data_IF_726628145400
#
_entry.id   IF_726628145400
#
_cell.length_a   1.000
_cell.length_b   1.000
_cell.length_c   1.000
_cell.angle_alpha   90.00
_cell.angle_beta   90.00
_cell.angle_gamma   90.00
#
_symmetry.space_group_name_H-M   'P 1'
#
loop_
_entity.id
_entity.type
_entity.pdbx_description
1 polymer ?
#
# COMPACT_ATOMS: atom_id res chain seq x y z
N UNK A 1 -24.96 -36.34 0.70
CA UNK A 1 -24.20 -36.71 -0.90
C UNK A 1 -24.41 -35.91 -1.96
N UNK A 2 -25.16 -35.12 -1.97
CA UNK A 2 -24.67 -33.89 -2.94
C UNK A 2 -23.37 -32.76 -2.91
N UNK A 3 -23.01 -32.77 -1.30
CA UNK A 3 -22.51 -31.77 -0.64
C UNK A 3 -20.31 -32.19 -1.55
N UNK A 4 -20.39 -33.62 -1.31
CA UNK A 4 -18.99 -34.46 -1.82
C UNK A 4 -18.64 -33.96 -3.13
N UNK A 5 -20.07 -34.06 -4.22
CA UNK A 5 -19.99 -34.20 -5.05
C UNK A 5 -19.61 -32.24 -6.26
N UNK A 6 -19.50 -31.35 -5.02
CA UNK A 6 -19.22 -30.18 -5.44
C UNK A 6 -18.26 -29.59 -4.99
N UNK A 7 -17.60 -30.24 -4.12
CA UNK A 7 -16.44 -30.19 -3.35
C UNK A 7 -15.02 -30.90 -4.32
N UNK A 8 -15.63 -32.25 -5.29
CA UNK A 8 -14.75 -32.98 -5.90
C UNK A 8 -14.87 -31.98 -7.60
N UNK A 9 -15.90 -31.38 -7.86
CA UNK A 9 -16.01 -30.43 -8.72
C UNK A 9 -14.73 -29.15 -8.68
N UNK A 10 -15.42 -28.96 -7.36
CA UNK A 10 -14.41 -27.27 -7.36
C UNK A 10 -12.86 -27.92 -7.12
N UNK A 11 -12.44 -29.48 -6.53
CA UNK A 11 -10.91 -30.04 -6.89
C UNK A 11 -11.03 -30.28 -8.25
N UNK A 12 -11.62 -30.45 -9.09
CA UNK A 12 -11.17 -30.95 -10.24
C UNK A 12 -10.90 -29.96 -11.21
N UNK A 13 -11.91 -28.62 -11.06
CA UNK A 13 -11.23 -27.45 -11.61
C UNK A 13 -10.49 -26.36 -11.27
N UNK A 14 -9.95 -26.76 -10.03
CA UNK A 14 -8.59 -26.48 -9.27
C UNK A 14 -7.39 -27.58 -10.01
N UNK A 15 -7.77 -28.30 -9.49
CA UNK A 15 -6.28 -29.64 -10.44
C UNK A 15 -6.29 -29.39 -11.71
N UNK A 16 -7.24 -29.24 -12.86
CA UNK A 16 -6.92 -28.83 -13.67
C UNK A 16 -6.38 -27.53 -14.10
N UNK A 17 -6.61 -26.08 -13.46
CA UNK A 17 -6.59 -24.53 -13.06
C UNK A 17 -4.84 -25.26 -13.26
N UNK A 18 -4.22 -25.93 -12.50
CA UNK A 18 -3.34 -25.81 -11.67
C UNK A 18 -2.36 -26.46 -12.79
N UNK A 19 -3.06 -27.79 -13.29
CA UNK A 19 -2.29 -29.05 -14.91
C UNK A 19 -2.08 -27.71 -15.91
N UNK A 20 -3.18 -27.15 -16.02
CA UNK A 20 -2.82 -25.75 -17.26
C UNK A 20 -1.64 -24.92 -17.28
N UNK A 21 -1.32 -24.52 -16.10
CA UNK A 21 -0.59 -23.75 -15.42
C UNK A 21 0.79 -24.14 -15.39
N UNK A 22 0.68 -25.27 -15.28
CA UNK A 22 2.48 -26.38 -15.36
C UNK A 22 2.42 -26.56 -16.89
N UNK A 23 1.46 -26.76 -17.67
CA UNK A 23 2.05 -26.88 -19.17
C UNK A 23 2.31 -25.32 -19.85
N UNK A 24 1.25 -24.24 -19.36
CA UNK A 24 1.95 -22.85 -19.89
C UNK A 24 2.96 -22.83 -19.32
N UNK A 25 3.65 -23.03 -18.15
CA UNK A 25 4.77 -22.68 -17.47
C UNK A 25 6.05 -23.03 -18.44
N UNK A 26 5.76 -23.92 -19.17
CA UNK A 26 6.95 -24.79 -19.76
C UNK A 26 7.17 -23.93 -21.12
N UNK A 27 5.90 -23.43 -21.54
CA UNK A 27 5.95 -22.40 -22.93
C UNK A 27 6.59 -21.13 -22.59
N UNK A 28 7.24 -20.63 -23.66
CA UNK A 28 8.60 -20.09 -23.78
C UNK A 28 7.24 -18.54 -24.79
N UNK A 29 6.29 -18.83 -25.26
CA UNK A 29 5.54 -17.67 -26.02
C UNK A 29 5.07 -16.61 -25.12
N UNK A 30 5.06 -15.67 -25.74
CA UNK A 30 4.21 -14.35 -24.68
C UNK A 30 2.88 -14.62 -25.02
N UNK A 31 2.01 -14.67 -23.77
CA UNK A 31 0.00 -14.72 -23.69
C UNK A 31 -0.14 -13.47 -24.01
N UNK A 32 -1.37 -13.45 -24.81
CA UNK A 32 -2.38 -12.12 -25.47
C UNK A 32 -3.16 -11.97 -24.21
N UNK A 33 -3.34 -12.73 -23.30
CA UNK A 33 -4.39 -12.63 -22.75
C UNK A 33 -4.08 -11.81 -21.71
N UNK A 34 -5.72 -10.98 -21.28
CA UNK A 34 -6.13 -9.83 -20.80
C UNK A 34 -6.18 -9.42 -18.87
N UNK A 35 -5.61 -10.39 -18.78
CA UNK A 35 -5.40 -11.02 -17.44
C UNK A 35 -4.19 -11.81 -16.58
N UNK A 36 -3.36 -10.84 -15.74
CA UNK A 36 -2.49 -12.15 -15.23
C UNK A 36 -2.71 -12.60 -14.24
N UNK A 37 -2.25 -14.24 -14.21
CA UNK A 37 -2.55 -15.57 -13.37
C UNK A 37 -2.44 -14.91 -12.02
N UNK A 38 -2.96 -14.94 -11.12
CA UNK A 38 -3.12 -14.29 -9.70
C UNK A 38 -2.48 -15.44 -9.12
N UNK A 39 -1.46 -14.90 -8.24
CA UNK A 39 -0.37 -15.77 -6.93
C UNK A 39 0.67 -16.24 -7.85
N UNK A 40 1.18 -16.53 -9.02
CA UNK A 40 1.95 -16.71 -9.62
C UNK A 40 2.63 -15.66 -10.48
N UNK A 41 4.09 -16.18 -10.37
CA UNK A 41 5.37 -15.31 -10.77
C UNK A 41 5.01 -15.18 -12.62
N UNK A 42 5.05 -14.12 -13.12
CA UNK A 42 5.33 -13.55 -14.69
C UNK A 42 6.15 -13.06 -14.71
N UNK A 43 6.89 -12.83 -16.44
CA UNK A 43 7.13 -11.83 -17.08
C UNK A 43 5.66 -11.15 -17.81
N UNK A 44 5.93 -9.83 -17.70
CA UNK A 44 5.01 -8.85 -17.95
C UNK A 44 5.56 -7.74 -18.75
N UNK A 45 5.05 -7.06 -20.15
CA UNK A 45 5.07 -6.14 -20.50
C UNK A 45 3.94 -5.34 -21.77
N UNK A 46 4.01 -4.25 -22.23
CA UNK A 46 3.03 -3.88 -22.66
C UNK A 46 3.40 -3.77 -24.23
N UNK A 47 2.84 -4.32 -25.68
CA UNK A 47 2.99 -4.08 -26.50
C UNK A 47 3.28 -2.81 -26.87
N UNK A 48 3.88 -2.59 -28.42
CA UNK A 48 3.83 -1.15 -29.14
C UNK A 48 2.56 -1.01 -29.46
N UNK A 49 1.23 -1.51 -29.71
CA UNK A 49 -0.18 -0.94 -29.20
C UNK A 49 -0.53 -0.68 -27.75
N UNK A 50 -0.18 -0.84 -27.01
CA UNK A 50 -0.50 -0.94 -25.25
C UNK A 50 -1.31 -1.86 -24.88
N UNK A 51 -0.74 -3.27 -25.16
CA UNK A 51 -2.01 -4.61 -24.60
C UNK A 51 -1.04 -4.89 -24.03
N UNK A 52 -1.17 -5.62 -22.79
CA UNK A 52 -0.40 -6.33 -21.55
C UNK A 52 -0.60 -7.77 -22.51
N UNK A 53 1.24 -7.96 -22.23
CA UNK A 53 1.32 -9.12 -22.85
C UNK A 53 2.20 -9.87 -21.88
N UNK A 54 2.17 -11.12 -21.54
CA UNK A 54 2.71 -12.17 -20.09
C UNK A 54 3.60 -13.32 -20.79
N UNK A 55 4.26 -13.72 -19.69
CA UNK A 55 4.77 -15.05 -19.88
C UNK A 55 4.96 -15.94 -18.66
N UNK A 56 5.13 -17.07 -18.41
CA UNK A 56 5.56 -17.48 -17.02
C UNK A 56 6.79 -17.24 -16.65
N UNK A 57 7.42 -17.24 -15.43
CA UNK A 57 9.04 -17.17 -15.68
C UNK A 57 9.40 -18.45 -15.96
N UNK A 58 10.80 -18.54 -16.70
CA UNK A 58 11.20 -20.03 -16.99
C UNK A 58 11.21 -20.51 -15.83
N UNK A 59 11.21 -21.20 -15.39
CA UNK A 59 11.60 -22.65 -14.21
C UNK A 59 12.59 -22.97 -14.19
N UNK A 60 14.38 -22.47 -14.29
CA UNK A 60 15.11 -23.49 -13.60
C UNK A 60 15.17 -24.56 -12.30
N UNK A 61 15.28 -25.87 -12.82
CA UNK A 61 14.77 -26.59 -11.83
C UNK A 61 15.53 -25.64 -10.42
N UNK A 62 15.00 -25.88 -9.26
CA UNK A 62 15.17 -25.61 -7.41
C UNK A 62 15.21 -24.16 -7.46
N UNK A 63 15.46 -23.11 -8.38
CA UNK A 63 15.69 -21.64 -7.80
C UNK A 63 13.93 -21.18 -7.56
N UNK A 64 14.07 -20.30 -6.61
CA UNK A 64 12.80 -19.42 -6.48
C UNK A 64 12.89 -18.50 -7.77
N UNK A 65 12.05 -18.46 -8.15
CA UNK A 65 11.64 -17.38 -9.44
C UNK A 65 11.67 -16.53 -8.37
N UNK A 66 13.43 -15.05 -8.56
CA UNK A 66 13.15 -14.19 -8.65
C UNK A 66 11.82 -13.55 -9.00
N UNK A 67 11.08 -13.18 -8.79
CA UNK A 67 10.41 -11.43 -8.82
C UNK A 67 11.72 -10.68 -9.11
N UNK A 68 11.72 -10.04 -10.19
CA UNK A 68 12.77 -9.48 -10.48
C UNK A 68 12.73 -7.91 -9.48
N UNK A 69 13.13 -8.36 -8.15
CA UNK A 69 13.69 -7.30 -7.04
C UNK A 69 14.94 -6.86 -8.04
N UNK A 70 14.90 -5.37 -8.66
CA UNK A 70 15.64 -4.48 -8.50
C UNK A 70 16.11 -3.64 -6.99
N UNK A 71 15.26 -4.23 -6.41
CA UNK A 71 16.43 -3.31 -4.95
C UNK A 71 17.49 -4.39 -4.60
N UNK A 72 18.50 -3.99 -3.92
CA UNK A 72 19.07 -4.74 -3.21
C UNK A 72 18.85 -5.35 -2.04
N UNK A 73 19.14 -6.39 -1.57
CA UNK A 73 19.08 -7.68 -0.69
C UNK A 73 18.66 -6.37 0.79
N UNK A 74 20.07 -5.57 0.96
CA UNK A 74 20.25 -4.71 1.69
C UNK A 74 19.05 -3.02 2.27
N UNK A 75 18.71 -3.24 0.99
CA UNK A 75 17.87 -1.83 1.16
C UNK A 75 16.12 -2.48 1.44
N UNK A 76 16.34 -3.70 0.87
CA UNK A 76 14.72 -4.23 1.32
C UNK A 76 14.70 -4.69 2.87
N UNK A 77 16.00 -5.02 3.39
CA UNK A 77 16.11 -5.26 4.48
C UNK A 77 15.69 -4.13 5.59
N UNK A 78 16.10 -2.95 5.19
CA UNK A 78 16.27 -1.92 6.15
C UNK A 78 14.86 -0.85 5.53
N UNK A 79 14.73 -1.23 4.73
CA UNK A 79 13.09 -0.55 4.22
C UNK A 79 12.20 -1.75 5.47
N UNK A 80 12.08 -2.81 5.70
CA UNK A 80 10.98 -3.62 6.49
C UNK A 80 11.35 -3.12 7.79
N UNK A 81 12.37 -3.19 8.36
CA UNK A 81 13.48 -2.45 9.64
C UNK A 81 12.42 -1.22 10.02
N UNK A 82 12.97 -0.63 9.22
CA UNK A 82 12.18 1.19 8.75
C UNK A 82 11.19 0.91 9.21
N UNK A 83 10.44 0.49 8.10
CA UNK A 83 8.68 -0.12 7.99
C UNK A 83 8.14 -0.55 9.61
N UNK A 84 9.05 -1.06 9.99
CA UNK A 84 8.38 -1.60 11.37
C UNK A 84 8.40 -0.45 12.55
N UNK A 85 9.64 0.47 12.81
CA UNK A 85 9.73 1.63 13.25
C UNK A 85 8.74 2.64 12.86
N UNK A 86 8.26 2.65 11.80
CA UNK A 86 7.47 3.89 11.56
C UNK A 86 5.94 2.82 12.25
N UNK A 87 5.46 1.82 11.68
CA UNK A 87 4.27 1.52 13.12
C UNK A 87 4.44 1.19 13.92
N UNK A 88 5.51 1.11 14.56
CA UNK A 88 5.52 1.36 16.05
C UNK A 88 5.74 2.56 16.36
N UNK A 89 5.64 3.82 16.21
CA UNK A 89 6.17 5.56 15.94
C UNK A 89 4.17 5.18 15.98
N UNK A 90 3.48 4.95 15.20
CA UNK A 90 1.83 5.32 15.22
C UNK A 90 1.50 4.07 16.48
N UNK A 91 1.78 2.87 16.87
CA UNK A 91 1.73 2.52 17.95
C UNK A 91 1.75 3.08 18.79
N UNK A 92 2.73 3.82 19.57
CA UNK A 92 3.14 4.76 20.52
C UNK A 92 2.19 5.98 20.73
N UNK A 93 1.58 6.64 19.72
CA UNK A 93 0.35 7.33 19.48
C UNK A 93 -0.72 6.88 20.35
N UNK A 94 -1.39 5.60 20.44
CA UNK A 94 -2.49 5.19 21.07
C UNK A 94 -2.29 4.97 22.54
N UNK A 95 -4.07 4.55 22.99
CA UNK A 95 -3.62 4.86 24.92
C UNK A 95 -2.58 3.57 25.09
N UNK A 96 -2.47 3.48 26.07
CA UNK A 96 -0.91 2.07 26.22
C UNK A 96 -1.80 0.84 26.66
N UNK A 97 -2.98 0.90 26.90
CA UNK A 97 -3.96 -0.11 27.15
C UNK A 97 -4.68 -0.38 25.85
N UNK A 98 -4.76 0.30 24.94
CA UNK A 98 -4.69 -0.24 23.73
C UNK A 98 -3.73 -0.95 23.04
N UNK A 99 -2.53 -0.53 23.23
CA UNK A 99 -0.69 -0.77 22.56
C UNK A 99 -1.08 -2.39 23.19
N UNK A 100 -1.14 -2.23 24.61
CA UNK A 100 -1.43 -3.42 25.57
C UNK A 100 -2.33 -4.95 24.51
N UNK A 101 -3.35 -4.09 24.86
CA UNK A 101 -4.35 -5.46 24.27
C UNK A 101 -4.08 -5.75 22.63
N UNK A 102 -3.54 -4.75 22.01
CA UNK A 102 -3.21 -5.34 20.43
C UNK A 102 -1.61 -5.91 20.61
N UNK A 103 -1.03 -5.88 21.55
CA UNK A 103 -0.11 -6.79 21.43
C UNK A 103 -0.14 -8.08 21.73
N UNK A 104 -1.14 -8.45 22.61
CA UNK A 104 -1.44 -9.59 23.61
C UNK A 104 -2.39 -10.28 22.72
N UNK A 105 -3.23 -9.87 21.64
CA UNK A 105 -4.45 -10.37 20.93
C UNK A 105 -3.95 -10.81 19.76
N UNK A 106 -3.19 -10.03 19.05
CA UNK A 106 -3.02 -9.88 17.46
C UNK A 106 -1.40 -9.19 16.92
N UNK A 107 -0.46 -10.43 17.72
CA UNK A 107 1.10 -10.43 16.78
C UNK A 107 1.32 -9.99 15.87
N UNK A 108 0.45 -10.71 14.57
CA UNK A 108 0.68 -10.01 13.73
C UNK A 108 0.10 -8.69 13.24
N UNK A 109 -0.30 -7.81 14.45
CA UNK A 109 -0.63 -6.39 14.07
C UNK A 109 -0.37 -5.66 13.29
N UNK A 110 1.42 -5.37 13.19
CA UNK A 110 2.22 -4.84 12.65
C UNK A 110 2.51 -4.78 11.21
N UNK A 111 1.95 -6.23 11.06
CA UNK A 111 2.39 -6.61 9.46
C UNK A 111 0.61 -7.10 8.98
N UNK A 112 -0.50 -6.95 9.20
CA UNK A 112 -1.65 -7.09 8.99
C UNK A 112 -2.83 -5.75 9.26
N UNK A 113 -2.45 -5.04 10.15
CA UNK A 113 -3.62 -3.71 10.95
C UNK A 113 -3.65 -2.99 9.90
N UNK A 114 -4.83 -2.55 9.56
CA UNK A 114 -5.07 -1.39 8.56
C UNK A 114 -5.77 -0.28 9.19
N UNK A 115 -6.73 -0.19 9.85
CA UNK A 115 -7.14 0.87 10.41
C UNK A 115 -7.43 0.48 12.43
N UNK A 116 -7.05 1.44 12.52
CA UNK A 116 -7.81 1.91 14.83
C UNK A 116 -8.95 2.40 14.75
N UNK A 117 -9.98 2.49 14.72
CA UNK A 117 -10.81 3.26 15.12
C UNK A 117 -11.50 3.46 16.63
N UNK A 118 -11.33 5.30 17.30
CA UNK A 118 -11.69 5.44 18.41
C UNK A 118 -12.75 6.37 18.43
N UNK A 119 -14.22 5.89 18.80
CA UNK A 119 -15.09 6.69 18.53
C UNK A 119 -15.58 6.93 20.20
N UNK A 120 -15.65 8.02 20.65
CA UNK A 120 -15.83 8.68 21.78
C UNK A 120 -17.07 8.16 22.18
N UNK A 121 -17.14 6.95 23.60
CA UNK A 121 -18.46 6.40 24.28
C UNK A 121 -18.03 4.70 23.52
N UNK A 122 -17.66 4.32 22.80
CA UNK A 122 -17.53 3.36 22.21
C UNK A 122 -16.05 2.61 22.38
N UNK A 123 -15.99 1.43 22.30
CA UNK A 123 -14.81 0.74 22.33
C UNK A 123 -13.93 0.74 20.96
N UNK A 124 -12.49 0.74 21.62
CA UNK A 124 -11.58 0.43 20.11
C UNK A 124 -11.98 -0.63 18.85
N UNK A 125 -11.46 -0.47 17.92
CA UNK A 125 -12.02 -1.35 16.92
C UNK A 125 -10.98 -1.47 16.01
N UNK A 126 -10.71 -2.46 15.69
CA UNK A 126 -9.41 -2.77 14.53
C UNK A 126 -10.29 -3.70 13.17
N UNK A 127 -9.45 -2.76 12.23
CA UNK A 127 -10.29 -3.21 11.10
C UNK A 127 -8.73 -4.27 10.29
N UNK A 128 -8.82 -5.55 9.57
CA UNK A 128 -7.75 -5.99 8.60
C UNK A 128 -8.69 -5.91 7.23
N UNK A 129 -7.45 -5.68 6.39
CA UNK A 129 -8.64 -5.54 4.98
C UNK A 129 -7.54 -6.18 3.84
N UNK A 130 -7.83 -6.65 3.57
CA UNK A 130 -7.34 -8.06 2.18
C UNK A 130 -6.84 -9.30 2.93
N UNK A 131 -7.28 -9.65 4.42
CA UNK A 131 -6.68 -10.66 4.90
C UNK A 131 -8.04 -11.54 5.38
N UNK A 132 -8.34 -12.54 6.47
CA UNK A 132 -9.34 -13.32 6.37
C UNK A 132 -9.66 -12.94 8.18
N UNK A 133 -8.84 -11.88 8.50
CA UNK A 133 -9.10 -11.63 9.66
C UNK A 133 -10.58 -10.78 9.76
N UNK A 134 -11.80 -10.75 10.67
CA UNK A 134 -12.64 -9.79 10.94
C UNK A 134 -12.18 -8.89 11.20
N UNK A 135 -13.10 -7.81 11.52
CA UNK A 135 -13.17 -6.21 12.38
C UNK A 135 -13.49 -7.24 13.78
N UNK A 136 -12.26 -6.26 14.81
CA UNK A 136 -12.12 -6.94 16.59
C UNK A 136 -12.60 -5.12 16.67
N UNK A 137 -13.43 -5.73 17.50
CA UNK A 137 -13.58 -4.97 18.77
C UNK A 137 -12.86 -5.22 20.07
N UNK A 138 -11.68 -4.18 21.24
CA UNK A 138 -11.27 -4.41 21.97
C UNK A 138 -12.18 -4.48 23.45
N UNK A 139 -13.17 -5.73 23.11
CA UNK A 139 -13.86 -5.86 24.51
C UNK A 139 -13.29 -6.06 25.44
N UNK A 140 -11.54 -5.80 25.91
CA UNK A 140 -11.14 -5.93 26.97
C UNK A 140 -11.16 -4.72 27.66
N UNK A 141 -11.29 -3.43 26.82
CA UNK A 141 -10.76 -2.20 26.87
C UNK A 141 -12.81 -1.43 27.37
N UNK A 142 -12.28 -0.79 28.21
CA UNK A 142 -13.39 0.38 28.33
C UNK A 142 -13.67 1.25 27.31
N UNK A 143 -15.03 1.84 26.72
CA UNK A 143 -15.17 2.38 25.84
C UNK A 143 -13.83 3.94 25.95
N UNK A 144 -14.18 4.61 25.25
CA UNK A 144 -12.88 5.54 24.16
C UNK A 144 -13.36 6.68 25.17
N UNK A 145 -12.66 7.37 25.57
CA UNK A 145 -12.55 8.90 26.49
C UNK A 145 -12.48 9.80 25.73
N UNK A 146 -12.45 11.46 26.09
CA UNK A 146 -12.51 12.74 25.57
C UNK A 146 -11.28 12.43 25.80
N UNK A 147 -10.26 12.49 27.05
CA UNK A 147 -8.95 12.18 27.23
C UNK A 147 -8.15 11.24 25.91
N UNK A 148 -8.59 10.00 25.99
CA UNK A 148 -7.74 9.17 24.98
C UNK A 148 -7.83 10.23 23.63
N UNK A 149 -8.96 10.52 23.47
CA UNK A 149 -8.98 11.39 22.21
C UNK A 149 -7.93 12.45 21.89
N UNK A 150 -8.33 13.56 22.87
CA UNK A 150 -7.00 14.76 23.37
C UNK A 150 -5.90 14.25 23.27
N UNK A 151 -5.35 13.33 23.68
CA UNK A 151 -3.85 12.97 24.05
C UNK A 151 -3.08 12.77 22.41
N UNK A 152 -4.15 12.11 21.61
CA UNK A 152 -3.70 11.93 20.09
C UNK A 152 -3.89 13.21 19.48
N UNK A 153 -4.99 13.73 19.38
CA UNK A 153 -5.43 15.31 18.42
C UNK A 153 -4.39 16.04 18.74
N UNK A 154 -4.02 16.30 20.79
CA UNK A 154 -3.23 17.91 20.66
C UNK A 154 -1.99 17.84 20.13
N UNK A 155 -1.16 19.24 19.69
CA UNK A 155 -0.37 19.51 19.18
C UNK A 155 0.13 18.96 17.83
N UNK A 156 -1.30 18.11 17.16
CA UNK A 156 -0.79 17.62 15.94
C UNK A 156 -1.57 18.53 14.83
N UNK A 157 -0.58 19.03 13.26
CA UNK A 157 -1.02 19.49 12.41
C UNK A 157 -2.60 18.75 11.70
N UNK A 158 -3.47 19.41 11.34
CA UNK A 158 -4.62 18.79 10.59
C UNK A 158 -4.96 19.77 9.47
N UNK A 159 -5.50 18.97 8.29
CA UNK A 159 -5.33 19.99 7.06
C UNK A 159 -7.00 20.26 7.08
N UNK A 160 -7.40 21.45 6.28
CA UNK A 160 -8.92 21.54 6.10
C UNK A 160 -9.75 20.78 5.78
N UNK A 161 -9.79 19.37 5.14
CA UNK A 161 -9.96 18.19 5.29
C UNK A 161 -10.35 17.25 6.23
N UNK A 162 -9.96 17.60 7.77
CA UNK A 162 -9.91 16.85 9.14
C UNK A 162 -8.97 16.01 8.99
N UNK A 163 -7.92 15.81 8.51
CA UNK A 163 -6.80 14.72 8.12
C UNK A 163 -5.57 15.35 8.58
N UNK A 164 -4.98 14.32 9.30
CA UNK A 164 -3.54 14.09 9.71
C UNK A 164 -2.50 13.19 9.34
N UNK A 165 -1.29 13.08 9.93
CA UNK A 165 -0.36 11.94 10.15
C UNK A 165 0.51 12.24 10.86
N UNK A 166 1.59 11.60 10.68
CA UNK A 166 2.82 11.18 11.35
C UNK A 166 3.78 11.80 10.06
N UNK A 167 4.60 12.88 10.34
CA UNK A 167 5.29 13.76 9.58
C UNK A 167 6.91 12.73 9.15
N UNK A 168 6.74 12.30 7.25
CA UNK A 168 7.67 11.58 6.94
C UNK A 168 6.79 10.24 6.85
N UNK A 169 5.55 9.97 7.12
CA UNK A 169 4.94 8.64 6.94
C UNK A 169 3.90 8.48 6.20
N UNK A 170 3.33 7.64 6.38
CA UNK A 170 2.05 7.37 5.03
C UNK A 170 1.42 6.71 6.05
N UNK A 171 1.01 7.00 7.65
CA UNK A 171 0.12 6.82 8.36
C UNK A 171 -1.02 8.49 8.19
N UNK A 172 -2.31 7.84 8.08
CA UNK A 172 -3.60 8.72 7.99
C UNK A 172 -4.27 8.95 8.98
N UNK A 173 -4.29 9.84 10.07
CA UNK A 173 -5.27 9.86 11.13
C UNK A 173 -6.40 11.07 10.71
N UNK A 174 -7.47 10.59 10.45
CA UNK A 174 -8.74 11.42 10.38
C UNK A 174 -9.62 11.22 11.60
N UNK A 175 -10.29 12.95 11.30
CA UNK A 175 -11.08 12.90 12.46
C UNK A 175 -12.10 13.41 12.75
N UNK A 176 -13.35 13.42 13.28
CA UNK A 176 -14.75 14.02 13.46
C UNK A 176 -15.00 14.51 14.45
N UNK A 177 -15.80 15.50 14.32
CA UNK A 177 -15.92 16.42 15.92
C UNK A 177 -17.61 16.57 15.70
N UNK A 178 -17.87 17.26 17.12
CA UNK A 178 -19.38 17.39 17.52
C UNK A 178 -19.49 19.10 16.69
N UNK A 179 -20.66 20.08 16.83
CA UNK A 179 -21.12 20.47 16.52
C UNK A 179 -20.08 21.91 17.07
N UNK A 180 -19.64 21.88 18.07
CA UNK A 180 -19.16 23.04 18.69
C UNK A 180 -17.17 22.48 18.28
N UNK A 181 -16.66 21.34 17.67
CA UNK A 181 -15.74 21.35 16.95
C UNK A 181 -14.76 20.55 17.65
N UNK A 182 -15.04 19.79 18.93
CA UNK A 182 -14.56 19.36 20.08
C UNK A 182 -14.66 17.62 19.18
N UNK A 183 -12.86 17.35 19.24
CA UNK A 183 -12.47 16.20 18.61
C UNK A 183 -13.15 14.55 19.93
N UNK A 184 -14.57 14.05 18.61
CA UNK A 184 -15.44 13.42 19.30
C UNK A 184 -15.22 11.53 18.28
N UNK A 185 -14.12 11.35 17.33
CA UNK A 185 -13.61 10.12 17.27
C UNK A 185 -12.41 10.96 15.77
N UNK A 186 -11.69 9.16 16.46
CA UNK A 186 -10.40 9.26 15.49
C UNK A 186 -10.03 7.82 14.30
N UNK A 187 -9.61 7.97 13.15
CA UNK A 187 -9.65 6.71 12.28
C UNK A 187 -8.33 6.61 12.01
N UNK A 188 -7.74 6.02 12.27
CA UNK A 188 -5.92 5.67 12.55
C UNK A 188 -5.90 5.04 11.15
N UNK A 189 -4.95 5.05 10.16
CA UNK A 189 -4.69 4.15 9.33
C UNK A 189 -3.66 3.71 8.53
N UNK A 190 -3.33 2.91 8.68
CA UNK A 190 -1.52 2.12 8.70
C UNK A 190 -1.25 2.04 7.28
N UNK A 191 -0.71 3.42 6.98
CA UNK A 191 0.11 3.15 5.90
C UNK A 191 1.50 2.13 5.72
N UNK A 192 1.21 1.52 4.31
CA UNK A 192 1.88 0.26 4.35
C UNK A 192 2.45 0.94 2.91
N UNK A 193 3.97 1.09 2.70
CA UNK A 193 4.86 1.08 1.12
C UNK A 193 4.46 -0.45 0.43
N UNK A 194 5.37 -0.92 -0.49
CA UNK A 194 6.53 -2.00 -0.87
C UNK A 194 7.54 -1.60 -0.57
N UNK A 195 8.24 -2.75 -0.34
CA UNK A 195 9.84 -2.50 -0.46
C UNK A 195 9.86 -1.91 -2.03
N UNK A 196 11.54 -1.42 -2.27
CA UNK A 196 11.72 -0.70 -3.24
C UNK A 196 12.12 -2.33 -4.04
N UNK A 197 11.98 -2.23 -5.58
CA UNK A 197 11.70 -3.22 -6.23
C UNK A 197 10.72 -4.42 -6.26
N UNK A 198 10.10 -4.77 -5.41
CA UNK A 198 8.59 -5.09 -5.46
C UNK A 198 7.52 -4.33 -6.00
N UNK A 199 7.15 -4.14 -6.82
CA UNK A 199 5.70 -3.05 -7.92
C UNK A 199 5.78 -3.70 -8.61
N UNK A 200 4.66 -3.34 -9.21
CA UNK A 200 4.37 -3.31 -10.71
C UNK A 200 4.66 -2.13 -11.70
N UNK A 201 5.73 -1.31 -11.10
CA UNK A 201 6.16 -0.07 -11.85
C UNK A 201 7.23 -0.69 -12.99
N UNK A 202 7.73 -1.77 -12.48
CA UNK A 202 8.74 -2.33 -13.55
C UNK A 202 7.98 -3.06 -14.93
N UNK A 203 6.72 -3.27 -14.75
CA UNK A 203 6.03 -3.54 -16.12
C UNK A 203 5.34 -2.21 -16.75
N UNK A 204 5.28 -1.01 -16.55
CA UNK A 204 4.88 -0.35 -16.62
C UNK A 204 6.17 0.84 -17.43
N UNK A 205 7.26 0.41 -17.48
CA UNK A 205 8.51 1.10 -18.26
C UNK A 205 8.40 1.57 -19.85
N UNK A 206 7.90 0.83 -20.10
CA UNK A 206 7.76 0.04 -21.92
C UNK A 206 6.40 1.67 -21.64
N UNK A 207 5.71 1.63 -21.26
CA UNK A 207 4.65 2.39 -21.38
C UNK A 207 5.18 4.09 -21.22
N UNK A 208 5.73 4.31 -19.95
CA UNK A 208 6.72 5.40 -19.74
C UNK A 208 7.68 5.81 -20.82
N UNK A 209 8.15 5.23 -21.17
CA UNK A 209 9.10 4.98 -22.57
C UNK A 209 8.69 5.65 -23.69
N UNK A 210 7.02 5.17 -24.26
CA UNK A 210 6.74 5.65 -25.28
C UNK A 210 6.02 7.20 -25.06
N UNK A 211 5.95 7.82 -23.95
CA UNK A 211 6.00 9.35 -23.79
C UNK A 211 4.38 9.96 -24.00
N UNK A 212 3.59 8.66 -23.89
CA UNK A 212 2.02 8.69 -23.80
C UNK A 212 1.43 9.20 -22.10
N UNK A 213 0.61 9.65 -21.99
CA UNK A 213 -0.07 9.85 -20.71
C UNK A 213 -0.42 8.59 -20.35
N UNK A 214 -0.42 7.90 -19.05
CA UNK A 214 -1.22 6.90 -18.35
C UNK A 214 -1.92 7.21 -17.28
N UNK A 215 -3.00 6.45 -17.59
CA UNK A 215 -4.55 5.98 -16.40
C UNK A 215 -4.09 5.18 -15.88
N UNK A 216 -4.01 5.29 -14.24
CA UNK A 216 -3.75 4.10 -13.70
C UNK A 216 -5.68 4.67 -13.02
N UNK A 217 -6.23 3.41 -13.44
CA UNK A 217 -8.24 3.00 -12.85
C UNK A 217 -8.13 1.66 -11.47
N UNK A 218 -8.91 2.12 -10.69
CA UNK A 218 -9.12 0.89 -9.89
C UNK A 218 -10.07 1.39 -8.93
N UNK A 219 -10.22 0.51 -8.27
CA UNK A 219 -11.13 0.31 -6.85
C UNK A 219 -10.35 0.76 -5.98
N UNK A 220 -11.02 1.57 -4.70
CA UNK A 220 -10.46 1.81 -3.29
C UNK A 220 -9.28 0.84 -3.30
N UNK A 221 -8.71 0.83 -2.37
CA UNK A 221 -7.66 0.13 -1.83
C UNK A 221 -6.57 -1.00 -2.86
N UNK A 222 -6.77 -0.58 -4.39
CA UNK A 222 -6.27 -1.67 -5.50
C UNK A 222 -5.00 -1.43 -5.64
N UNK A 223 -4.10 -0.60 -5.00
CA UNK A 223 -3.14 -0.55 -4.87
C UNK A 223 -2.22 1.32 -6.21
N UNK A 224 -3.42 1.64 -6.22
CA UNK A 224 -2.73 2.53 -7.42
C UNK A 224 -2.10 3.62 -7.13
N UNK A 225 -1.96 3.94 -6.05
CA UNK A 225 -1.22 5.31 -5.26
C UNK A 225 0.12 4.52 -4.85
N UNK A 226 0.26 3.37 -4.83
CA UNK A 226 1.44 2.75 -4.74
C UNK A 226 2.16 2.16 -5.37
N UNK A 227 1.82 2.13 -6.85
CA UNK A 227 2.10 1.76 -8.20
C UNK A 227 2.77 2.89 -8.45
N UNK A 228 2.24 4.13 -8.37
CA UNK A 228 2.21 5.99 -8.69
C UNK A 228 3.74 6.09 -7.68
N UNK A 229 4.18 5.66 -7.02
CA UNK A 229 5.20 5.95 -5.91
C UNK A 229 6.25 4.36 -6.77
N UNK A 230 6.32 3.53 -6.81
CA UNK A 230 6.88 2.72 -6.96
C UNK A 230 7.47 3.55 -8.86
N UNK A 231 6.82 3.61 -9.19
CA UNK A 231 7.14 4.70 -10.70
C UNK A 231 8.04 5.52 -10.47
N UNK A 232 7.32 6.73 -9.63
CA UNK A 232 8.04 8.03 -9.22
C UNK A 232 9.42 7.70 -8.74
N UNK A 233 9.62 6.35 -8.21
CA UNK A 233 10.93 5.92 -7.41
C UNK A 233 12.02 5.50 -8.46
N UNK A 234 11.42 4.58 -9.51
CA UNK A 234 12.36 3.97 -10.45
C UNK A 234 12.43 5.44 -11.10
N UNK A 235 11.96 6.47 -11.56
CA UNK A 235 12.32 7.10 -12.69
C UNK A 235 13.04 7.84 -12.19
N UNK A 236 12.99 8.84 -10.95
CA UNK A 236 13.87 9.48 -10.42
C UNK A 236 15.40 8.60 -10.24
N UNK A 237 15.42 7.29 -10.08
CA UNK A 237 16.66 6.58 -9.84
C UNK A 237 17.23 6.50 -10.79
N UNK A 238 16.66 6.70 -12.06
CA UNK A 238 17.08 6.65 -13.61
C UNK A 238 17.60 7.72 -13.88
N UNK A 239 17.50 9.25 -12.60
CA UNK A 239 18.29 10.09 -13.60
C UNK A 239 17.28 11.00 -13.84
N UNK A 240 16.20 11.10 -13.92
CA UNK A 240 14.96 11.87 -14.22
C UNK A 240 14.22 12.80 -13.46
N UNK A 241 14.18 14.16 -13.84
CA UNK A 241 13.43 15.15 -12.63
C UNK A 241 12.11 14.95 -12.89
N UNK A 242 11.68 14.37 -11.35
CA UNK A 242 9.69 13.70 -11.30
C UNK A 242 9.31 14.81 -10.31
N UNK A 243 8.15 15.51 -10.95
CA UNK A 243 7.55 16.30 -10.51
C UNK A 243 6.13 15.37 -10.19
N UNK A 244 5.37 15.79 -9.08
CA UNK A 244 4.66 15.17 -8.31
C UNK A 244 3.45 16.06 -7.30
N UNK A 245 2.34 16.26 -8.30
CA UNK A 245 1.39 17.01 -8.03
C UNK A 245 0.40 16.40 -7.07
N UNK A 246 0.18 16.73 -5.91
CA UNK A 246 -0.05 15.58 -4.58
C UNK A 246 -1.17 16.61 -3.75
N UNK A 247 -2.55 16.77 -4.23
CA UNK A 247 -3.23 17.55 -3.49
C UNK A 247 -3.83 16.53 -2.39
N UNK A 248 -3.79 15.52 -2.36
CA UNK A 248 -4.24 14.97 -0.97
C UNK A 248 -3.68 13.95 -0.18
N UNK A 249 -2.09 14.73 -0.37
CA UNK A 249 -1.19 14.13 0.59
C UNK A 249 -0.83 12.29 0.53
N UNK A 250 -1.77 11.60 -0.41
CA UNK A 250 -0.63 10.36 -0.69
C UNK A 250 -0.05 9.69 -1.13
N UNK A 251 0.70 10.96 -2.06
CA UNK A 251 2.02 10.35 -2.67
C UNK A 251 3.23 10.73 -1.72
N UNK A 252 2.95 12.39 -1.00
CA UNK A 252 4.10 12.74 -0.39
C UNK A 252 3.93 12.49 0.80
N UNK A 253 3.09 11.96 1.43
CA UNK A 253 2.79 12.13 3.63
C UNK A 253 2.32 14.15 3.47
N UNK A 254 1.75 14.00 4.84
CA UNK A 254 1.60 14.82 5.38
C UNK A 254 2.36 16.25 5.40
N UNK A 255 3.23 15.95 5.75
CA UNK A 255 4.04 16.57 6.18
C UNK A 255 5.12 17.04 5.63
N UNK A 256 6.55 18.04 5.98
CA UNK A 256 7.29 17.98 4.99
C UNK A 256 8.74 17.78 4.78
N UNK A 257 8.67 16.22 5.53
CA UNK A 257 9.60 15.06 5.33
C UNK A 257 9.36 14.60 4.26
N UNK A 258 10.12 13.94 3.50
CA UNK A 258 9.95 13.05 2.51
C UNK A 258 9.98 11.75 3.35
N UNK A 259 8.80 11.25 2.67
CA UNK A 259 9.00 9.59 3.23
C UNK A 259 9.13 9.24 1.98
N UNK A 260 9.55 7.73 2.91
CA UNK A 260 11.10 6.71 2.70
C UNK A 260 10.56 6.00 0.97
N UNK A 261 9.33 6.28 0.41
CA UNK A 261 9.09 5.92 -1.19
C UNK A 261 9.17 6.34 -2.27
N UNK A 262 9.89 7.60 -1.96
CA UNK A 262 9.80 8.86 -3.01
C UNK A 262 11.16 8.66 -3.17
N UNK A 263 11.91 8.74 -2.60
CA UNK A 263 13.07 9.41 -2.63
C UNK A 263 14.44 8.30 -1.73
N UNK A 264 15.30 7.96 -2.44
CA UNK A 264 16.54 7.68 -1.91
C UNK A 264 17.85 8.67 -2.63
N UNK A 265 17.64 9.37 -3.64
CA UNK A 265 18.36 10.37 -4.15
C UNK A 265 18.61 11.37 -4.28
N UNK A 266 17.59 12.09 -3.72
CA UNK A 266 17.25 13.05 -3.94
C UNK A 266 16.97 14.17 -4.93
N UNK A 267 16.10 13.50 -5.66
CA UNK A 267 15.43 13.92 -6.98
C UNK A 267 13.83 13.90 -7.23
N UNK A 268 13.17 13.23 -6.01
CA UNK A 268 12.05 13.29 -6.26
C UNK A 268 11.32 14.25 -5.08
N UNK A 269 10.63 15.62 -6.08
CA UNK A 269 10.71 16.84 -4.96
C UNK A 269 8.66 16.19 -5.01
N UNK A 270 7.72 16.06 -3.89
CA UNK A 270 6.90 16.22 -3.83
C UNK A 270 6.74 17.61 -3.81
N UNK A 271 6.04 18.46 -4.65
CA UNK A 271 5.69 19.71 -4.17
C UNK A 271 4.22 19.82 -3.89
N UNK A 272 3.96 20.11 -2.88
CA UNK A 272 2.55 20.73 -2.41
C UNK A 272 2.39 21.85 -3.25
N UNK A 273 2.03 21.55 -4.82
CA UNK A 273 1.21 22.72 -5.21
C UNK A 273 -0.51 22.76 -4.61
N UNK A 274 -0.99 23.67 -4.49
CA UNK A 274 -2.29 24.58 -4.55
C UNK A 274 -2.68 24.70 -5.50
N UNK A 275 -4.21 24.07 -5.93
CA UNK A 275 -4.28 23.52 -7.15
C UNK A 275 -4.14 24.87 -8.08
N UNK A 276 -3.41 25.69 -7.80
CA UNK A 276 -3.31 27.19 -8.71
C UNK A 276 -2.58 27.47 -9.17
N UNK A 277 -1.29 26.92 -8.95
CA UNK A 277 -0.19 27.49 -9.39
C UNK A 277 1.07 26.29 -10.06
N UNK A 278 1.21 25.83 -10.98
CA UNK A 278 2.16 25.39 -12.02
C UNK A 278 2.77 26.49 -13.04
N UNK A 279 3.88 27.21 -12.89
CA UNK A 279 4.48 28.02 -13.95
C UNK A 279 5.45 26.69 -14.19
N UNK A 280 5.50 26.39 -15.47
CA UNK A 280 6.24 25.51 -16.15
C UNK A 280 7.93 26.33 -16.52
N UNK A 281 9.04 26.09 -16.56
CA UNK A 281 9.61 27.09 -16.79
C UNK A 281 10.04 27.17 -18.28
N UNK A 282 10.65 28.20 -19.19
CA UNK A 282 10.60 28.37 -20.63
C UNK A 282 11.55 27.44 -20.74
N UNK A 283 11.83 26.74 -21.89
CA UNK A 283 12.87 25.74 -22.63
C UNK A 283 14.09 26.60 -22.41
#
# INVERSE_FOLDING_TARGET
>A
MVDRSAELSKWLMRARSWLYVDDERKSKTWSIARNLPKYTPVHAQFDTRGKLIWRFAPSTKNEPVLVASTGDAEQVAEFVERTKAEVDQLFSLLPENVCAVVAAEFPDAESELNEVILDLGRRPLLRFFGTSKPAAELTQLPPVTMEDLEAIFEGRKWSSDRRGGIDGMLHRISWISDRDDNVVGLTIRVGRACPPGYGVGQMLQDLVASGKSILILGKPGSGKTHTLRDLCARLSEAGNNVMVVDTSNEVGGPGNIPILSSDTSGRCEPTLVPASLVRVPPR
#
